data_IF_623270076344
#
_entry.id   IF_623270076344
#
_cell.length_a   1.000
_cell.length_b   1.000
_cell.length_c   1.000
_cell.angle_alpha   90.00
_cell.angle_beta   90.00
_cell.angle_gamma   90.00
#
_symmetry.space_group_name_H-M   'P 1'
#
loop_
_entity.id
_entity.type
_entity.pdbx_description
1 polymer ?
#
# COMPACT_ATOMS: atom_id res chain seq x y z
N UNK A 1 2.86 17.68 19.44
CA UNK A 1 2.13 16.84 18.18
C UNK A 1 2.57 15.42 18.50
N UNK A 2 1.83 14.13 18.69
CA UNK A 2 2.15 13.05 18.59
C UNK A 2 2.14 12.46 17.35
N UNK A 3 2.72 11.12 16.88
CA UNK A 3 2.73 10.62 15.75
C UNK A 3 2.72 9.21 15.74
N UNK A 4 2.12 8.35 14.85
CA UNK A 4 1.72 6.92 14.91
C UNK A 4 2.31 6.35 12.97
N UNK A 5 3.14 5.29 13.33
CA UNK A 5 3.40 4.60 12.29
C UNK A 5 1.93 3.83 11.88
N UNK A 6 2.00 3.75 10.53
CA UNK A 6 0.14 2.98 10.26
C UNK A 6 0.60 1.89 10.37
N UNK A 7 1.24 0.98 9.27
CA UNK A 7 1.52 -0.73 8.97
C UNK A 7 2.44 -1.14 10.16
N UNK A 8 1.61 -2.27 11.20
CA UNK A 8 2.31 -3.03 12.18
C UNK A 8 2.16 -2.27 13.88
N UNK A 9 1.83 -0.86 13.05
CA UNK A 9 1.27 -0.39 14.58
C UNK A 9 -0.28 0.06 14.61
N UNK A 10 -1.05 0.23 13.49
CA UNK A 10 -2.22 0.66 13.86
C UNK A 10 -3.29 -0.04 12.92
N UNK A 11 -2.44 -0.55 11.75
CA UNK A 11 -2.97 -1.53 10.93
C UNK A 11 -2.00 -2.82 10.78
N UNK A 12 -2.39 -3.94 10.51
CA UNK A 12 -1.65 -5.44 9.40
C UNK A 12 -2.59 -5.93 8.47
N UNK A 13 -2.10 -6.54 8.22
CA UNK A 13 -2.58 -7.02 6.79
C UNK A 13 -2.65 -8.35 7.25
N UNK A 14 -3.51 -9.14 6.61
CA UNK A 14 -3.87 -10.65 6.45
C UNK A 14 -3.21 -11.51 6.48
N UNK A 15 -2.48 -10.85 5.25
CA UNK A 15 -1.45 -11.95 4.78
C UNK A 15 0.10 -12.09 5.88
N UNK A 16 0.90 -13.06 5.84
CA UNK A 16 2.13 -13.29 6.46
C UNK A 16 3.21 -12.24 5.83
N UNK A 17 3.32 -12.17 4.77
CA UNK A 17 4.13 -11.48 4.12
C UNK A 17 3.27 -10.21 3.04
N UNK A 18 4.04 -8.66 3.21
CA UNK A 18 3.69 -7.86 2.56
C UNK A 18 3.88 -7.99 1.12
N UNK A 19 4.49 -9.04 0.41
CA UNK A 19 5.07 -9.48 -0.73
C UNK A 19 3.52 -9.87 -1.60
N UNK A 20 3.12 -10.98 -0.57
CA UNK A 20 2.06 -11.85 -0.55
C UNK A 20 0.80 -10.85 -1.55
N UNK A 21 1.08 -9.32 -1.07
CA UNK A 21 -0.55 -8.65 -2.14
C UNK A 21 -0.04 -8.82 -3.34
N UNK A 22 1.04 -8.85 -3.83
CA UNK A 22 1.00 -8.97 -5.02
C UNK A 22 1.19 -9.87 -6.01
N UNK A 23 1.08 -10.82 -5.11
CA UNK A 23 1.06 -12.26 -5.73
C UNK A 23 -0.57 -12.60 -5.82
N UNK A 24 -1.58 -12.07 -4.72
CA UNK A 24 -2.74 -11.86 -4.81
C UNK A 24 -3.34 -11.36 -6.37
N UNK A 25 -2.84 -9.74 -6.55
CA UNK A 25 -3.36 -8.88 -7.20
C UNK A 25 -2.67 -10.03 -8.92
N UNK A 26 -1.61 -10.44 -9.25
CA UNK A 26 -0.91 -11.25 -9.70
C UNK A 26 -1.96 -12.40 -10.56
N UNK A 27 -2.87 -13.02 -9.30
CA UNK A 27 -3.89 -13.79 -9.42
C UNK A 27 -5.13 -13.14 -10.13
N UNK A 28 -5.60 -11.73 -9.75
CA UNK A 28 -6.69 -11.45 -10.35
C UNK A 28 -6.48 -10.50 -11.36
N UNK A 29 -5.48 -10.22 -11.79
CA UNK A 29 -5.66 -9.61 -13.29
C UNK A 29 -4.95 -10.80 -14.14
N UNK A 30 -4.33 -11.89 -13.74
CA UNK A 30 -4.28 -12.78 -14.74
C UNK A 30 -2.74 -12.57 -15.41
N UNK A 31 -1.88 -12.21 -14.63
CA UNK A 31 -0.81 -11.76 -15.51
C UNK A 31 0.44 -12.26 -14.81
N UNK A 32 0.61 -13.71 -15.21
CA UNK A 32 1.57 -14.19 -14.61
C UNK A 32 3.35 -13.31 -14.28
N UNK A 33 3.89 -13.24 -13.44
CA UNK A 33 5.18 -12.75 -13.14
C UNK A 33 5.02 -11.02 -12.78
N UNK A 34 3.63 -10.49 -12.65
CA UNK A 34 3.34 -9.33 -11.90
C UNK A 34 3.88 -9.34 -10.83
N UNK A 35 3.72 -9.91 -9.89
CA UNK A 35 4.60 -10.23 -8.53
C UNK A 35 5.91 -9.92 -8.38
N UNK A 36 6.92 -10.59 -9.31
CA UNK A 36 8.03 -10.66 -9.36
C UNK A 36 9.08 -8.72 -9.71
N UNK A 37 7.84 -8.60 -11.24
CA UNK A 37 8.06 -7.21 -11.82
C UNK A 37 8.13 -6.23 -10.72
N UNK A 38 6.79 -6.02 -10.03
CA UNK A 38 6.50 -5.34 -8.93
C UNK A 38 7.45 -5.04 -8.03
N UNK A 39 7.83 -6.10 -7.46
CA UNK A 39 8.96 -6.50 -6.36
C UNK A 39 10.06 -5.90 -7.12
N UNK A 40 11.02 -6.22 -7.95
CA UNK A 40 11.81 -5.88 -8.38
C UNK A 40 11.94 -4.05 -8.89
N UNK A 41 11.03 -3.52 -9.37
CA UNK A 41 10.76 -2.05 -9.32
C UNK A 41 10.44 -1.49 -8.17
N UNK A 42 10.41 -1.62 -7.13
CA UNK A 42 10.24 -1.22 -5.71
C UNK A 42 11.68 -1.32 -5.34
N UNK A 43 12.52 -2.29 -5.58
CA UNK A 43 13.97 -2.74 -4.97
C UNK A 43 14.51 -1.85 -6.18
N UNK A 44 14.28 -1.55 -7.32
CA UNK A 44 15.57 -0.58 -7.82
C UNK A 44 15.25 1.14 -7.54
N UNK A 45 14.20 0.91 -6.47
CA UNK A 45 13.84 2.41 -6.69
C UNK A 45 14.09 2.70 -4.99
N UNK A 46 14.74 1.60 -4.16
CA UNK A 46 15.53 1.26 -2.93
C UNK A 46 16.28 2.60 -2.50
N UNK A 47 16.14 3.35 -1.23
CA UNK A 47 16.96 4.76 -1.23
C UNK A 47 16.94 5.98 -1.92
N UNK A 48 15.77 6.00 -2.56
CA UNK A 48 15.65 6.84 -2.66
C UNK A 48 13.88 7.41 -2.75
N UNK A 49 13.40 8.34 -2.33
CA UNK A 49 11.97 8.63 -2.21
C UNK A 49 11.38 8.55 -3.42
N UNK A 50 10.11 7.66 -2.94
CA UNK A 50 9.53 7.41 -4.75
C UNK A 50 7.68 7.15 -3.93
N UNK A 51 7.02 7.31 -4.73
CA UNK A 51 5.70 6.89 -4.66
C UNK A 51 5.07 5.83 -5.47
N UNK A 52 4.18 5.13 -5.28
CA UNK A 52 3.70 3.80 -5.92
C UNK A 52 3.47 4.34 -7.33
N UNK A 53 3.37 5.52 -7.94
CA UNK A 53 3.17 6.02 -9.66
C UNK A 53 4.52 5.82 -9.63
N UNK A 54 6.03 6.13 -9.17
CA UNK A 54 6.67 5.83 -9.71
C UNK A 54 7.13 4.22 -9.92
N UNK A 55 6.85 3.90 -8.74
CA UNK A 55 6.79 2.06 -9.04
C UNK A 55 6.16 1.61 -10.49
N UNK A 56 5.02 1.80 -10.25
CA UNK A 56 4.53 1.41 -11.79
C UNK A 56 5.06 2.16 -13.32
N UNK A 57 6.12 3.44 -13.12
CA UNK A 57 6.33 3.85 -14.16
C UNK A 57 7.81 3.11 -13.91
N UNK A 58 8.51 3.13 -13.52
CA UNK A 58 9.57 1.96 -13.42
C UNK A 58 9.42 0.56 -13.90
N UNK A 59 8.09 0.16 -13.96
CA UNK A 59 7.18 -1.20 -14.64
C UNK A 59 7.40 -1.15 -16.04
N UNK A 60 6.79 0.04 -16.18
CA UNK A 60 6.72 0.59 -17.66
C UNK A 60 7.84 0.25 -18.53
N UNK A 61 8.57 1.45 -17.51
CA UNK A 61 10.29 1.40 -18.22
C UNK A 61 11.16 0.12 -18.41
N UNK A 62 10.73 -1.20 -17.27
CA UNK A 62 11.07 -2.26 -17.57
C UNK A 62 10.57 -3.03 -18.86
N UNK A 63 9.95 -2.17 -19.69
CA UNK A 63 9.44 -3.20 -20.47
C UNK A 63 8.29 -4.37 -20.17
N UNK A 64 7.94 -4.22 -18.72
CA UNK A 64 7.05 -5.48 -18.13
C UNK A 64 5.78 -5.15 -18.00
N UNK A 65 5.00 -3.89 -18.57
CA UNK A 65 3.80 -3.55 -18.95
C UNK A 65 3.68 -2.58 -19.86
N UNK A 66 2.55 -2.41 -20.21
CA UNK A 66 2.36 -1.13 -21.06
C UNK A 66 1.20 0.27 -20.18
N UNK A 67 0.67 0.92 -20.30
CA UNK A 67 -0.24 2.28 -19.46
C UNK A 67 -1.22 1.70 -19.23
N UNK A 68 -1.71 1.00 -19.88
CA UNK A 68 -3.03 0.77 -19.63
C UNK A 68 -3.45 -0.16 -18.31
N UNK A 69 -2.30 -1.58 -19.15
CA UNK A 69 -2.55 -2.62 -17.47
C UNK A 69 -1.66 -2.06 -16.34
N UNK A 70 -0.75 -0.74 -16.69
CA UNK A 70 -0.33 -0.52 -15.43
C UNK A 70 -1.36 0.11 -14.46
N UNK A 71 -2.14 0.89 -14.92
CA UNK A 71 -3.46 1.43 -14.45
C UNK A 71 -4.49 0.44 -13.62
N UNK A 72 -4.59 -0.78 -14.44
CA UNK A 72 -5.42 -1.36 -14.08
C UNK A 72 -4.56 -2.45 -13.07
N UNK A 73 -3.62 -2.77 -12.62
CA UNK A 73 -2.72 -3.58 -12.05
C UNK A 73 -2.69 -2.31 -10.90
N UNK A 74 -2.64 -1.17 -10.70
CA UNK A 74 -2.47 -0.38 -9.72
C UNK A 74 -3.28 -0.43 -8.74
N UNK A 75 -4.43 -0.21 -9.78
CA UNK A 75 -5.99 -0.16 -9.39
C UNK A 75 -6.21 -1.40 -8.46
N UNK A 76 -5.85 -2.25 -8.88
CA UNK A 76 -5.90 -3.89 -8.49
C UNK A 76 -5.26 -3.87 -7.10
N UNK A 77 -3.94 -3.72 -7.12
CA UNK A 77 -3.09 -3.41 -5.76
C UNK A 77 -3.73 -2.60 -5.03
N UNK A 78 -4.52 -1.48 -4.76
CA UNK A 78 -4.75 -0.48 -3.88
C UNK A 78 -6.34 -1.39 -3.22
N UNK A 79 -7.17 -1.70 -4.10
CA UNK A 79 -8.41 -2.46 -3.80
C UNK A 79 -8.15 -4.04 -3.20
N UNK A 80 -6.49 -4.70 -3.28
CA UNK A 80 -6.80 -5.94 -2.38
C UNK A 80 -5.86 -5.06 -1.04
N UNK A 81 -5.29 -4.30 -1.15
CA UNK A 81 -4.87 -3.56 0.51
C UNK A 81 -5.87 -3.29 1.14
N UNK A 82 -7.10 -2.83 0.46
CA UNK A 82 -7.97 -2.49 1.11
C UNK A 82 -8.95 -4.09 1.77
N UNK A 83 -8.91 -4.68 1.30
CA UNK A 83 -9.52 -6.08 1.49
C UNK A 83 -8.68 -6.67 2.17
N UNK A 84 -7.50 -6.47 2.60
CA UNK A 84 -6.48 -7.31 3.67
C UNK A 84 -5.71 -6.19 4.95
N UNK A 85 -6.84 -5.30 4.89
CA UNK A 85 -6.37 -4.70 6.22
C UNK A 85 -7.18 -5.35 7.02
N UNK A 86 -5.84 -5.00 8.73
CA UNK A 86 -6.57 -5.07 9.70
C UNK A 86 -6.47 -4.35 10.93
N UNK A 87 -7.67 -3.97 11.66
CA UNK A 87 -6.75 -2.83 12.37
C UNK A 87 -6.36 -3.49 13.79
N UNK A 88 -5.18 -2.47 14.41
CA UNK A 88 -4.85 -3.44 15.83
C UNK A 88 -5.76 -2.13 16.83
N UNK A 89 -6.23 -2.47 17.26
CA UNK A 89 -7.92 -1.81 18.00
C UNK A 89 -7.10 -0.86 18.63
N UNK A 90 -6.17 -1.46 19.87
CA UNK A 90 -5.55 -1.23 21.44
C UNK A 90 -4.87 0.42 20.47
N UNK A 91 -4.56 0.15 19.44
CA UNK A 91 -3.45 1.61 19.44
C UNK A 91 -4.39 2.50 18.07
N UNK A 92 -5.18 1.81 17.58
CA UNK A 92 -6.40 3.01 17.07
C UNK A 92 -7.20 3.66 17.95
N UNK A 93 -7.22 3.20 19.18
CA UNK A 93 -7.98 3.89 20.51
C UNK A 93 -7.09 5.16 20.56
N UNK A 94 -5.95 5.29 20.64
CA UNK A 94 -4.97 6.01 21.21
C UNK A 94 -4.85 7.30 20.27
N UNK A 95 -5.14 6.83 18.66
CA UNK A 95 -4.98 8.07 17.93
C UNK A 95 -6.25 9.22 18.02
N UNK A 96 -6.00 10.73 18.42
CA UNK A 96 -6.72 11.73 18.18
C UNK A 96 -6.35 12.21 17.53
N UNK A 97 -7.74 13.14 16.83
CA UNK A 97 -7.95 14.41 16.28
C UNK A 97 -6.55 15.22 16.00
N UNK A 98 -5.94 15.57 15.15
CA UNK A 98 -4.75 16.22 14.51
C UNK A 98 -3.26 15.82 14.84
N UNK A 99 -3.56 14.19 15.29
CA UNK A 99 -2.12 13.31 15.63
C UNK A 99 -1.42 13.21 14.02
N UNK A 100 0.17 13.73 14.21
CA UNK A 100 0.53 12.90 12.80
C UNK A 100 0.64 11.15 12.55
N UNK A 101 0.33 10.85 11.11
CA UNK A 101 0.51 9.80 10.87
C UNK A 101 1.82 9.85 10.15
N UNK A 102 2.28 8.59 10.17
CA UNK A 102 3.93 8.06 9.50
C UNK A 102 3.77 7.02 8.63
N UNK A 103 4.10 6.85 7.61
CA UNK A 103 4.16 5.54 7.15
C UNK A 103 5.55 5.38 6.10
N UNK A 104 6.25 4.43 5.87
CA UNK A 104 7.43 3.90 5.01
C UNK A 104 6.88 3.18 3.47
N UNK A 105 5.41 3.34 3.65
CA UNK A 105 5.08 2.27 2.28
C UNK A 105 5.16 3.08 1.38
N UNK A 106 5.10 3.05 -0.43
CA UNK A 106 4.79 4.27 -1.26
C UNK A 106 2.90 4.33 -1.72
N UNK A 107 2.63 4.06 -0.85
CA UNK A 107 1.14 3.84 -1.00
C UNK A 107 0.60 5.47 -0.52
N UNK A 108 -0.24 6.27 -1.49
CA UNK A 108 -0.55 7.44 -1.54
C UNK A 108 -1.55 7.60 0.06
N UNK A 109 -0.65 8.79 0.29
CA UNK A 109 -1.41 9.68 1.69
C UNK A 109 -3.10 9.41 1.79
N UNK A 110 -3.52 9.67 0.20
CA UNK A 110 -5.06 9.69 0.84
C UNK A 110 -5.87 8.26 0.83
N UNK A 111 -5.19 7.51 0.22
CA UNK A 111 -5.30 5.77 0.73
C UNK A 111 -4.98 5.32 1.62
N UNK A 112 -4.08 5.62 2.36
CA UNK A 112 -4.02 5.19 3.71
C UNK A 112 -4.73 5.72 4.34
N UNK A 113 -5.46 6.93 5.08
CA UNK A 113 -6.97 7.65 5.16
C UNK A 113 -8.05 6.92 5.07
N UNK A 114 -8.01 6.02 3.69
CA UNK A 114 -8.99 4.85 3.42
C UNK A 114 -8.86 3.92 4.16
N UNK A 115 -7.65 3.16 4.47
CA UNK A 115 -7.17 1.95 4.97
C UNK A 115 -7.51 2.16 6.58
N UNK A 116 -7.56 3.47 7.01
CA UNK A 116 -7.51 3.88 8.19
C UNK A 116 -8.96 3.72 8.88
N UNK A 117 -9.69 4.27 7.75
CA UNK A 117 -10.87 4.17 7.75
C UNK A 117 -11.79 3.15 7.72
N UNK A 118 -11.22 2.24 6.68
CA UNK A 118 -11.84 0.45 6.35
C UNK A 118 -11.53 -0.13 8.16
N UNK A 119 -10.42 0.19 8.20
CA UNK A 119 -9.80 -0.73 9.84
C UNK A 119 -10.95 -0.37 11.07
N UNK A 120 -11.75 1.21 11.07
CA UNK A 120 -12.69 1.41 11.92
C UNK A 120 -12.31 2.99 12.59
N UNK A 121 -10.84 3.27 11.77
CA UNK A 121 -11.04 4.97 12.48
C UNK A 121 -11.44 6.12 12.07
N UNK A 122 -12.02 6.68 12.73
CA UNK A 122 -12.69 7.95 12.91
C UNK A 122 -12.67 8.90 13.17
N UNK A 123 -11.38 8.97 13.37
CA UNK A 123 -10.94 10.43 13.93
C UNK A 123 -9.83 10.93 12.71
N UNK A 124 -9.82 12.72 12.43
CA UNK A 124 -9.64 13.21 11.84
C UNK A 124 -7.73 13.21 12.29
N UNK A 125 -7.21 12.62 11.14
CA UNK A 125 -5.62 12.67 11.36
C UNK A 125 -5.27 13.28 10.15
N UNK A 126 -3.80 13.77 10.41
CA UNK A 126 -2.62 14.36 9.16
C UNK A 126 -1.87 13.62 8.58
#
# INVERSE_FOLDING_TARGET
MRSFDIFDTLIARKCIWPQAIFSLVEQRIGSPGFATLRIRAEAELQGTEHTLDDIYRRMISNGGMDVEFAERARTMELATELENVIPIAAQLQRVRDGDLLISDTPLPAEFLVQLLERAGLRRTVS
#
